data_IF_114626507200
#
_entry.id   IF_114626507200
#
_cell.length_a   1.000
_cell.length_b   1.000
_cell.length_c   1.000
_cell.angle_alpha   90.00
_cell.angle_beta   90.00
_cell.angle_gamma   90.00
#
_symmetry.space_group_name_H-M   'P 1'
#
loop_
_entity.id
_entity.type
_entity.pdbx_description
1 polymer ?
#
# COMPACT_ATOMS: atom_id res chain seq x y z
N UNK A 1 13.70 -5.15 -26.71
CA UNK A 1 14.77 -5.39 -25.86
C UNK A 1 15.14 -4.26 -25.08
N UNK A 2 14.39 -4.66 -24.09
CA UNK A 2 14.29 -3.69 -22.66
C UNK A 2 15.77 -3.76 -21.72
N UNK A 3 16.46 -3.66 -21.14
CA UNK A 3 18.00 -3.98 -20.83
C UNK A 3 17.32 -3.03 -19.11
N UNK A 4 16.68 -3.67 -18.23
CA UNK A 4 16.37 -3.49 -17.12
C UNK A 4 17.77 -3.41 -15.88
N UNK A 5 18.71 -2.30 -16.06
CA UNK A 5 19.81 -2.14 -15.08
C UNK A 5 19.15 -1.72 -13.85
N UNK A 6 19.11 -2.65 -12.60
CA UNK A 6 18.82 -2.23 -11.48
C UNK A 6 20.09 -1.90 -11.36
N UNK A 7 20.10 -0.50 -10.86
CA UNK A 7 21.05 0.73 -9.81
C UNK A 7 20.63 0.36 -8.72
N UNK A 8 21.07 0.08 -7.70
CA UNK A 8 20.82 0.19 -6.38
C UNK A 8 20.59 1.57 -6.15
N UNK A 9 19.46 2.03 -5.67
CA UNK A 9 18.49 3.10 -5.62
C UNK A 9 18.93 3.21 -4.07
N UNK A 10 19.53 4.04 -3.64
CA UNK A 10 19.43 4.41 -2.10
C UNK A 10 18.03 4.73 -1.60
N UNK A 11 18.28 4.06 -0.11
CA UNK A 11 16.69 3.89 0.66
C UNK A 11 15.56 5.22 0.10
N UNK A 12 14.58 4.70 -0.70
CA UNK A 12 13.47 5.69 -1.02
C UNK A 12 12.98 6.32 0.44
N UNK A 13 13.86 6.67 0.95
CA UNK A 13 12.31 8.05 2.03
C UNK A 13 11.69 8.26 1.26
N UNK A 14 10.09 7.60 2.31
CA UNK A 14 8.67 8.17 1.65
C UNK A 14 9.03 9.69 1.68
N UNK A 15 8.83 10.05 0.74
CA UNK A 15 8.88 11.60 0.29
C UNK A 15 7.60 12.30 1.07
N UNK A 16 8.09 12.48 2.28
CA UNK A 16 6.92 13.02 3.52
C UNK A 16 6.44 14.46 3.01
N UNK A 17 7.06 15.45 1.98
CA UNK A 17 7.29 17.02 2.44
C UNK A 17 5.76 17.21 2.39
N UNK A 18 4.33 16.38 1.98
CA UNK A 18 2.73 17.26 2.29
C UNK A 18 2.52 16.97 3.35
N UNK A 19 3.32 15.52 4.01
CA UNK A 19 2.63 15.34 5.52
C UNK A 19 3.08 16.29 6.41
N UNK A 20 4.29 16.68 6.31
CA UNK A 20 4.64 17.48 7.68
C UNK A 20 4.39 18.96 7.73
N UNK A 21 3.50 19.61 6.51
CA UNK A 21 3.23 20.26 6.17
C UNK A 21 1.74 20.79 6.90
N UNK A 22 0.94 19.61 6.90
CA UNK A 22 -0.27 18.97 8.36
C UNK A 22 -0.03 18.51 8.75
N UNK A 23 1.25 18.38 9.72
CA UNK A 23 1.44 18.08 10.82
C UNK A 23 2.07 19.88 11.39
N UNK A 24 2.63 20.06 11.16
CA UNK A 24 3.19 21.60 11.20
C UNK A 24 2.24 22.67 11.94
N UNK A 25 0.61 22.15 10.76
CA UNK A 25 -0.36 23.38 10.97
C UNK A 25 -1.42 22.56 12.06
N UNK A 26 -1.25 21.52 12.58
CA UNK A 26 -2.15 20.68 13.44
C UNK A 26 -2.54 21.54 14.92
N UNK A 27 -1.46 22.04 15.21
CA UNK A 27 -1.26 22.47 16.49
C UNK A 27 -2.28 23.94 16.59
N UNK A 28 -2.37 24.95 15.26
CA UNK A 28 -3.40 25.72 15.19
C UNK A 28 -4.39 25.65 15.57
N UNK A 29 -5.05 24.47 14.85
CA UNK A 29 -6.26 23.53 15.19
C UNK A 29 -6.51 23.26 16.16
N UNK A 30 -5.38 23.00 17.12
CA UNK A 30 -5.84 22.27 18.65
C UNK A 30 -5.98 20.83 18.63
N UNK A 31 -5.63 20.42 17.62
CA UNK A 31 -6.16 18.80 17.48
C UNK A 31 -5.21 18.60 17.21
N UNK A 32 -4.95 16.76 18.00
CA UNK A 32 -4.39 16.24 18.03
C UNK A 32 -3.45 15.45 16.45
N UNK A 33 -3.21 15.51 15.65
CA UNK A 33 -3.25 14.23 14.52
C UNK A 33 -2.05 12.89 14.92
N UNK A 34 -2.21 12.01 14.69
CA UNK A 34 -1.48 10.53 14.32
C UNK A 34 -1.45 10.23 12.82
N UNK A 35 -0.44 9.64 12.24
CA UNK A 35 0.03 9.40 11.32
C UNK A 35 0.43 7.85 11.21
N UNK A 36 0.05 7.13 10.76
CA UNK A 36 1.01 5.63 10.26
C UNK A 36 1.15 5.40 8.86
N UNK A 37 2.35 5.83 8.62
CA UNK A 37 2.83 5.41 7.28
C UNK A 37 3.52 4.03 7.49
N UNK A 38 2.13 3.16 6.61
CA UNK A 38 2.50 1.59 6.71
C UNK A 38 3.32 1.09 5.15
N UNK A 39 4.39 0.61 5.97
CA UNK A 39 5.37 -0.54 4.55
C UNK A 39 4.57 -1.38 4.39
N UNK A 40 4.83 -2.32 3.60
CA UNK A 40 4.16 -3.95 2.80
C UNK A 40 5.37 -4.15 2.55
N UNK A 41 5.77 -5.57 3.09
CA UNK A 41 6.84 -6.46 2.74
C UNK A 41 6.38 -6.87 1.07
N UNK A 42 7.41 -6.61 0.36
CA UNK A 42 7.68 -6.86 -1.07
C UNK A 42 6.19 -7.02 -1.33
N UNK A 43 5.08 -5.68 -1.47
CA UNK A 43 4.27 -5.31 -1.82
C UNK A 43 3.23 -5.93 -3.42
N UNK A 44 4.26 -5.77 -4.40
CA UNK A 44 3.76 -6.39 -6.03
C UNK A 44 4.51 -7.56 -6.12
N UNK A 45 5.31 -8.14 -4.64
CA UNK A 45 5.39 -9.47 -5.07
C UNK A 45 4.62 -10.43 -4.40
N UNK A 46 3.32 -9.66 -3.20
CA UNK A 46 3.07 -10.22 -2.34
C UNK A 46 1.33 -10.62 -3.16
N UNK A 47 1.45 -9.84 -4.23
CA UNK A 47 -0.40 -9.89 -5.08
C UNK A 47 -0.30 -10.96 -5.95
N UNK A 48 -0.97 -11.93 -5.71
CA UNK A 48 -1.54 -12.61 -6.30
C UNK A 48 -2.26 -12.55 -7.45
N UNK A 49 -2.16 -13.00 -8.93
CA UNK A 49 -2.91 -12.77 -10.01
C UNK A 49 -4.52 -13.34 -9.61
N UNK A 50 -4.27 -14.41 -9.14
CA UNK A 50 -5.90 -14.96 -9.21
C UNK A 50 -6.27 -14.30 -8.37
N UNK A 51 -6.14 -14.19 -6.80
CA UNK A 51 -7.01 -13.12 -5.84
C UNK A 51 -7.23 -11.36 -6.94
N UNK A 52 -6.06 -10.55 -7.23
CA UNK A 52 -6.45 -9.64 -8.33
C UNK A 52 -7.45 -9.61 -8.94
N UNK A 53 -7.86 -10.64 -9.66
CA UNK A 53 -9.09 -10.78 -10.57
C UNK A 53 -10.15 -10.95 -10.05
N UNK A 54 -10.11 -11.67 -8.85
CA UNK A 54 -11.45 -11.77 -8.36
C UNK A 54 -11.73 -11.02 -7.01
N UNK A 55 -10.37 -9.69 -6.74
CA UNK A 55 -11.47 -8.44 -6.45
C UNK A 55 -11.43 -7.89 -7.07
N UNK A 56 -11.13 -7.84 -8.39
CA UNK A 56 -11.34 -6.58 -9.20
C UNK A 56 -12.76 -7.26 -9.62
N UNK A 57 -13.46 -8.42 -9.84
CA UNK A 57 -14.05 -8.48 -10.31
C UNK A 57 -15.81 -8.43 -9.05
N UNK A 58 -15.37 -8.04 -7.76
CA UNK A 58 -15.89 -7.97 -6.67
C UNK A 58 -16.15 -6.25 -6.80
N UNK A 59 -15.23 -5.82 -7.04
CA UNK A 59 -15.28 -4.09 -6.91
C UNK A 59 -16.03 -3.77 -8.06
N UNK A 60 -16.29 -4.31 -8.58
CA UNK A 60 -17.71 -4.12 -10.19
C UNK A 60 -16.60 -4.01 -11.37
N UNK A 61 -15.29 -4.21 -11.64
CA UNK A 61 -14.85 -3.95 -12.86
C UNK A 61 -15.46 -4.90 -13.99
N UNK A 62 -15.40 -4.55 -15.49
CA UNK A 62 -16.24 -5.36 -16.07
C UNK A 62 -15.57 -6.60 -16.94
N UNK A 63 -16.21 -7.38 -16.88
CA UNK A 63 -15.49 -8.87 -16.89
C UNK A 63 -14.08 -8.75 -18.53
N UNK A 64 -14.74 -7.90 -19.56
CA UNK A 64 -14.77 -7.77 -20.71
C UNK A 64 -12.97 -7.43 -20.06
N UNK A 65 -12.91 -5.76 -19.33
CA UNK A 65 -12.20 -5.19 -19.10
C UNK A 65 -10.21 -5.90 -18.17
N UNK A 66 -11.10 -6.94 -17.37
CA UNK A 66 -10.30 -7.77 -16.64
C UNK A 66 -9.85 -8.96 -17.84
N UNK A 67 -10.49 -9.51 -18.47
CA UNK A 67 -10.16 -10.20 -19.27
C UNK A 67 -9.28 -9.85 -20.57
N UNK A 68 -9.48 -8.60 -20.71
CA UNK A 68 -8.69 -7.75 -21.74
C UNK A 68 -6.83 -8.02 -21.04
N UNK A 69 -6.89 -7.73 -19.81
CA UNK A 69 -5.89 -7.20 -18.96
C UNK A 69 -5.42 -8.20 -18.84
N UNK A 70 -5.85 -9.43 -18.29
CA UNK A 70 -5.31 -10.83 -18.01
C UNK A 70 -4.98 -11.37 -19.19
N UNK A 71 -5.03 -11.75 -20.43
CA UNK A 71 -5.48 -12.10 -21.75
C UNK A 71 -3.79 -11.17 -22.16
N UNK A 72 -3.90 -9.91 -22.07
CA UNK A 72 -3.15 -9.10 -23.26
C UNK A 72 -2.12 -8.44 -22.54
N UNK A 73 -1.89 -8.46 -21.21
CA UNK A 73 -0.55 -7.89 -20.25
C UNK A 73 0.14 -9.28 -19.09
N UNK A 74 -0.96 -10.00 -18.72
CA UNK A 74 -0.61 -11.20 -17.91
C UNK A 74 -0.55 -12.22 -17.89
N UNK A 75 -1.36 -13.09 -18.91
CA UNK A 75 -1.49 -14.27 -19.45
C UNK A 75 0.20 -14.81 -20.14
N UNK A 76 0.57 -16.00 -19.50
CA UNK A 76 1.70 -16.22 -20.11
C UNK A 76 3.39 -15.07 -20.37
N UNK A 77 2.99 -14.20 -19.55
CA UNK A 77 4.56 -13.75 -19.34
C UNK A 77 5.73 -14.16 -18.83
N UNK A 78 6.79 -14.19 -19.46
CA UNK A 78 8.31 -14.94 -18.87
C UNK A 78 9.06 -13.48 -18.86
N UNK A 79 9.70 -14.20 -18.36
CA UNK A 79 11.19 -13.01 -17.93
C UNK A 79 12.42 -14.08 -17.46
N UNK A 80 13.79 -13.76 -18.42
CA UNK A 80 15.00 -14.38 -17.75
C UNK A 80 16.11 -13.35 -17.53
N UNK A 81 17.06 -13.57 -16.86
CA UNK A 81 17.87 -12.73 -16.04
C UNK A 81 19.50 -12.72 -16.72
N UNK A 82 19.91 -11.87 -17.17
CA UNK A 82 21.62 -12.01 -17.49
C UNK A 82 22.08 -11.59 -16.19
N UNK A 83 22.89 -12.79 -16.05
CA UNK A 83 24.28 -13.11 -14.87
C UNK A 83 25.69 -12.42 -15.75
N UNK A 84 26.33 -12.50 -14.45
CA UNK A 84 27.83 -12.32 -15.29
C UNK A 84 28.32 -14.08 -15.93
N UNK A 85 27.37 -14.59 -15.77
CA UNK A 85 27.74 -16.14 -16.55
C UNK A 85 27.09 -17.01 -17.23
N UNK A 86 25.87 -16.10 -17.77
CA UNK A 86 25.42 -15.98 -18.54
C UNK A 86 23.74 -15.85 -18.06
N UNK A 87 22.90 -16.60 -19.30
CA UNK A 87 21.45 -16.19 -19.32
C UNK A 87 20.74 -17.62 -18.82
N UNK A 88 20.06 -17.24 -17.85
CA UNK A 88 18.89 -18.18 -17.13
C UNK A 88 17.61 -18.81 -17.91
N UNK A 89 16.94 -19.77 -17.64
CA UNK A 89 16.14 -20.43 -18.42
C UNK A 89 15.11 -19.45 -18.14
N UNK A 90 13.82 -19.55 -18.83
CA UNK A 90 12.90 -18.79 -18.80
C UNK A 90 11.94 -19.10 -17.79
N UNK A 91 11.28 -18.73 -16.83
CA UNK A 91 10.59 -18.60 -16.09
C UNK A 91 9.47 -17.93 -15.75
N UNK A 92 8.23 -18.35 -15.85
CA UNK A 92 6.50 -17.28 -15.67
C UNK A 92 6.71 -16.60 -14.51
N UNK A 93 6.01 -15.68 -14.92
CA UNK A 93 5.87 -14.48 -14.05
C UNK A 93 4.23 -14.35 -13.38
N UNK A 94 4.38 -14.49 -12.06
CA UNK A 94 2.49 -14.59 -11.75
C UNK A 94 2.58 -13.58 -10.72
N UNK A 95 3.29 -12.82 -10.63
CA UNK A 95 3.18 -11.22 -10.17
C UNK A 95 3.19 -10.32 -10.45
N UNK A 96 2.47 -8.81 -10.17
CA UNK A 96 2.59 -7.76 -10.73
C UNK A 96 4.13 -7.19 -10.32
N UNK A 97 4.56 -6.82 -12.06
CA UNK A 97 6.17 -6.23 -12.10
C UNK A 97 6.11 -5.19 -11.61
N UNK A 98 7.10 -4.79 -11.42
CA UNK A 98 7.79 -3.69 -11.26
C UNK A 98 8.44 -3.00 -12.25
N UNK A 99 7.89 -1.81 -12.90
CA UNK A 99 8.50 -0.86 -13.74
C UNK A 99 6.96 -1.39 -14.91
N UNK A 100 5.97 -1.91 -14.48
CA UNK A 100 4.89 -2.01 -15.78
C UNK A 100 4.24 -0.67 -15.45
N UNK A 101 3.77 0.15 -16.04
CA UNK A 101 2.92 1.58 -15.36
C UNK A 101 1.26 1.25 -14.66
N UNK A 102 1.03 -0.25 -15.52
CA UNK A 102 -0.39 -0.46 -15.20
C UNK A 102 0.18 -1.09 -13.41
N UNK A 103 1.02 -1.79 -12.97
CA UNK A 103 0.95 -2.10 -11.69
C UNK A 103 0.98 -1.55 -10.77
N UNK A 104 1.05 -0.03 -10.36
CA UNK A 104 1.05 1.03 -9.28
C UNK A 104 -1.15 1.21 -9.47
N UNK A 105 -1.26 1.13 -10.81
CA UNK A 105 -2.76 1.39 -10.54
C UNK A 105 -3.76 0.26 -10.03
N UNK A 106 -2.87 -1.01 -10.66
CA UNK A 106 -4.05 -2.36 -10.32
C UNK A 106 -3.54 -2.86 -8.52
N UNK A 107 -2.61 -2.18 -8.09
CA UNK A 107 -2.18 -2.03 -6.15
C UNK A 107 -2.89 -1.07 -6.08
N UNK A 108 -3.33 0.09 -6.27
CA UNK A 108 -4.09 0.82 -5.56
C UNK A 108 -5.83 0.25 -5.41
N UNK A 109 -6.36 -0.62 -6.82
CA UNK A 109 -7.60 -1.05 -6.75
C UNK A 109 -7.65 -2.14 -5.69
N UNK A 110 -6.39 -2.80 -5.69
CA UNK A 110 -6.20 -3.90 -4.46
C UNK A 110 -6.58 -3.23 -3.08
N UNK A 111 -5.49 -2.30 -3.30
CA UNK A 111 -5.72 -1.29 -1.27
C UNK A 111 -6.67 -0.80 -1.44
N UNK A 112 -7.48 -0.22 -2.45
CA UNK A 112 -9.17 0.33 -2.20
C UNK A 112 -9.83 -0.67 -1.34
N UNK A 113 -9.62 -1.96 -2.08
CA UNK A 113 -10.43 -2.95 -0.96
C UNK A 113 -10.33 -3.23 -0.20
N UNK A 114 -8.99 -4.11 0.00
CA UNK A 114 -8.64 -3.73 1.68
C UNK A 114 -9.35 -2.45 2.94
N UNK A 115 -8.85 -1.03 2.02
CA UNK A 115 -9.63 -0.12 3.10
C UNK A 115 -11.24 0.01 3.43
N UNK A 116 -12.11 -0.16 2.12
CA UNK A 116 -13.02 -0.77 2.45
C UNK A 116 -13.68 -2.06 2.86
N UNK A 117 -13.21 -3.01 2.64
CA UNK A 117 -13.05 -3.90 3.91
C UNK A 117 -13.21 -3.94 5.51
N UNK A 118 -11.97 -2.80 5.63
CA UNK A 118 -11.37 -2.26 6.83
C UNK A 118 -12.54 -1.28 7.35
N UNK A 119 -13.82 -1.07 6.42
CA UNK A 119 -14.10 0.04 7.06
C UNK A 119 -13.85 1.65 7.14
N UNK A 120 -12.96 1.78 6.90
CA UNK A 120 -12.46 3.12 6.44
C UNK A 120 -13.34 4.06 6.07
N UNK A 121 -14.08 3.92 5.53
CA UNK A 121 -15.20 5.27 5.01
C UNK A 121 -16.33 5.46 5.86
N UNK A 122 -16.44 4.36 6.66
CA UNK A 122 -17.63 4.81 7.34
C UNK A 122 -17.42 5.14 8.57
N UNK A 123 -15.57 5.03 9.19
CA UNK A 123 -15.11 5.85 10.40
C UNK A 123 -15.22 7.00 10.79
N UNK A 124 -15.60 7.58 11.50
CA UNK A 124 -15.29 8.68 12.07
C UNK A 124 -13.76 9.34 12.62
N UNK A 125 -13.12 8.70 12.75
CA UNK A 125 -12.09 8.35 13.52
C UNK A 125 -10.92 9.29 12.73
N UNK A 126 -10.85 9.61 11.16
CA UNK A 126 -10.31 11.09 10.51
C UNK A 126 -10.56 12.17 10.93
N UNK A 127 -9.41 12.59 9.65
CA UNK A 127 -9.19 13.87 9.94
C UNK A 127 -10.69 14.84 9.23
N UNK A 128 -11.00 15.94 9.62
CA UNK A 128 -12.36 16.07 8.56
C UNK A 128 -11.57 17.77 7.96
N UNK A 129 -11.08 17.45 6.75
CA UNK A 129 -10.62 18.92 6.24
C UNK A 129 -12.41 18.86 5.28
N UNK A 130 -12.31 20.44 5.37
CA UNK A 130 -13.36 20.93 4.37
C UNK A 130 -14.98 19.74 4.21
N UNK A 131 -14.92 19.51 5.77
CA UNK A 131 -16.22 18.50 5.72
C UNK A 131 -16.04 17.55 5.08
N UNK A 132 -15.18 16.88 5.09
CA UNK A 132 -14.88 15.03 4.54
C UNK A 132 -14.22 14.58 5.59
N UNK A 133 -14.30 13.52 6.11
CA UNK A 133 -13.72 12.63 6.49
C UNK A 133 -12.54 11.99 6.15
N UNK A 134 -10.94 12.51 6.44
CA UNK A 134 -10.21 11.89 5.71
C UNK A 134 -9.38 10.87 6.30
N UNK A 135 -9.35 9.39 6.04
CA UNK A 135 -8.56 8.36 7.43
C UNK A 135 -7.66 8.06 6.34
N UNK A 136 -7.50 8.30 5.52
CA UNK A 136 -5.71 7.66 4.67
C UNK A 136 -5.17 8.45 3.19
N UNK A 137 -4.22 8.03 2.73
CA UNK A 137 -4.10 8.64 1.83
C UNK A 137 -3.03 7.16 1.25
N UNK A 138 -3.35 7.31 -0.04
CA UNK A 138 -2.43 6.18 -1.11
C UNK A 138 -1.86 6.89 -2.19
N UNK A 139 -0.51 5.80 -2.68
CA UNK A 139 0.07 6.48 -3.86
C UNK A 139 0.61 4.87 -4.19
N UNK A 140 0.06 3.71 -5.03
CA UNK A 140 0.82 2.61 -4.90
C UNK A 140 1.22 1.57 -3.92
N UNK A 141 1.98 1.13 -3.08
CA UNK A 141 2.41 1.12 -2.22
C UNK A 141 2.52 1.20 -0.54
N UNK A 142 3.12 3.38 -1.10
CA UNK A 142 2.94 3.94 0.06
C UNK A 142 1.66 3.97 0.69
N UNK A 143 1.48 3.85 1.87
CA UNK A 143 -0.18 3.87 2.74
C UNK A 143 -0.11 4.39 3.48
N UNK A 144 -0.64 5.87 3.79
CA UNK A 144 -0.70 6.48 5.12
C UNK A 144 -2.43 6.53 5.84
N UNK A 145 -2.35 6.12 7.31
CA UNK A 145 -3.58 6.03 7.80
C UNK A 145 -3.29 7.26 8.78
N UNK A 146 -4.79 8.37 8.56
CA UNK A 146 -4.61 9.60 9.78
C UNK A 146 -5.65 9.37 10.72
N UNK A 147 -5.84 9.62 11.95
CA UNK A 147 -6.84 10.09 13.01
C UNK A 147 -6.52 11.37 13.64
N UNK A 148 -7.64 11.23 14.33
CA UNK A 148 -7.47 12.72 15.36
C UNK A 148 -7.29 12.08 17.11
N UNK A 149 -7.15 10.88 17.29
CA UNK A 149 -7.25 10.05 18.43
C UNK A 149 -6.82 8.58 17.96
N UNK A 150 -6.49 8.04 19.78
CA UNK A 150 -6.17 6.81 19.49
C UNK A 150 -6.76 5.56 18.34
N UNK A 151 -8.04 6.23 18.28
CA UNK A 151 -8.61 5.28 16.96
C UNK A 151 -7.91 4.99 15.97
N UNK A 152 -6.58 5.18 15.62
CA UNK A 152 -5.31 5.04 14.53
C UNK A 152 -5.09 3.83 14.54
N UNK A 153 -4.78 3.14 16.21
CA UNK A 153 -4.79 1.79 16.48
C UNK A 153 -5.74 1.01 16.07
N UNK A 154 -7.24 1.05 16.17
CA UNK A 154 -7.90 0.26 16.08
C UNK A 154 -7.87 0.01 14.32
N UNK A 155 -7.87 1.47 13.73
CA UNK A 155 -7.87 1.19 12.14
C UNK A 155 -6.82 0.56 11.53
N UNK A 156 -5.44 0.49 12.33
CA UNK A 156 -4.37 -0.11 11.38
C UNK A 156 -4.23 -1.75 11.78
N UNK A 157 -5.12 -2.27 13.08
CA UNK A 157 -5.07 -3.48 13.37
C UNK A 157 -6.10 -4.04 12.22
N UNK A 158 -7.07 -3.30 11.49
CA UNK A 158 -8.56 -3.71 10.98
C UNK A 158 -7.29 -3.49 9.40
N UNK A 159 -7.08 -2.85 9.53
CA UNK A 159 -6.02 -2.91 8.06
C UNK A 159 -4.96 -3.61 8.08
N UNK A 160 -4.37 -4.03 8.91
CA UNK A 160 -3.47 -5.02 9.18
C UNK A 160 -4.30 -6.70 8.63
N UNK A 161 -5.34 -7.11 9.32
CA UNK A 161 -6.60 -8.16 9.30
C UNK A 161 -6.70 -8.43 8.16
N UNK A 162 -7.06 -7.04 7.33
CA UNK A 162 -8.11 -7.32 5.68
C UNK A 162 -6.78 -7.14 4.91
N UNK A 163 -5.47 -6.65 5.07
CA UNK A 163 -4.35 -7.14 4.49
C UNK A 163 -3.93 -8.38 4.53
N UNK A 164 -3.66 -9.13 5.32
CA UNK A 164 -3.15 -10.78 4.98
C UNK A 164 -4.33 -11.49 4.51
N UNK A 165 -5.40 -11.39 4.68
CA UNK A 165 -6.34 -12.15 4.08
C UNK A 165 -6.35 -12.08 2.73
N UNK A 166 -5.72 -10.90 2.04
CA UNK A 166 -5.35 -10.76 0.49
C UNK A 166 -3.96 -11.22 0.11
N UNK A 167 -3.39 -11.28 1.28
CA UNK A 167 -1.67 -12.01 1.21
C UNK A 167 -0.72 -11.07 1.66
N UNK A 168 -1.26 -9.64 1.96
CA UNK A 168 -0.33 -8.46 2.05
C UNK A 168 0.11 -8.68 3.13
N UNK A 169 1.65 -8.57 3.82
CA UNK A 169 1.77 -8.42 5.06
C UNK A 169 2.79 -7.45 5.37
N UNK A 170 2.78 -6.08 6.98
CA UNK A 170 3.45 -5.12 6.98
C UNK A 170 4.74 -5.21 7.35
N UNK A 171 5.11 -4.58 6.90
CA UNK A 171 7.00 -4.60 7.74
C UNK A 171 6.75 -3.85 8.95
N UNK A 172 6.64 -4.24 9.88
CA UNK A 172 6.53 -3.12 10.98
C UNK A 172 7.97 -2.72 11.27
N UNK A 173 9.15 -3.35 11.33
CA UNK A 173 10.12 -2.50 11.66
C UNK A 173 10.30 -1.12 10.45
N UNK A 174 9.70 -0.86 9.15
CA UNK A 174 9.35 0.21 8.28
C UNK A 174 8.33 0.69 8.19
N UNK A 175 7.27 0.20 9.11
CA UNK A 175 6.26 1.01 9.25
C UNK A 175 6.18 2.27 10.14
N UNK A 176 6.07 3.49 10.05
CA UNK A 176 6.28 4.63 10.97
C UNK A 176 5.03 5.08 11.66
N UNK A 177 4.69 5.51 12.38
CA UNK A 177 4.37 6.43 13.61
C UNK A 177 4.38 7.87 13.77
N UNK A 178 3.85 8.19 13.79
CA UNK A 178 4.12 9.99 13.89
C UNK A 178 2.95 10.94 14.61
N UNK A 179 2.87 11.92 15.50
CA UNK A 179 1.98 12.77 16.11
C UNK A 179 2.39 13.94 15.99
N UNK A 180 1.32 14.56 15.96
CA UNK A 180 1.54 16.25 16.36
C UNK A 180 1.93 16.40 18.00
N UNK A 181 1.78 15.26 18.83
CA UNK A 181 2.13 15.40 20.43
C UNK A 181 2.93 14.05 21.11
N UNK A 182 3.31 14.04 22.07
CA UNK A 182 4.49 13.27 22.41
C UNK A 182 3.46 11.90 22.91
N UNK A 183 4.05 11.23 21.70
CA UNK A 183 3.21 9.49 21.90
C UNK A 183 4.22 8.57 22.75
N UNK A 184 3.37 8.21 23.26
CA UNK A 184 3.70 6.37 24.01
C UNK A 184 4.06 5.76 23.22
N UNK A 185 5.22 4.57 23.09
CA UNK A 185 5.45 3.66 22.43
C UNK A 185 4.52 3.02 22.13
N UNK A 186 4.41 2.69 20.56
CA UNK A 186 3.25 1.88 20.31
C UNK A 186 3.54 0.47 19.61
N UNK A 187 2.90 -0.35 20.28
CA UNK A 187 3.65 -2.19 19.59
C UNK A 187 2.05 -2.39 18.68
N UNK A 188 3.03 -2.98 17.54
CA UNK A 188 2.33 -3.44 16.81
C UNK A 188 2.68 -5.18 16.72
N UNK A 189 1.69 -6.03 17.31
CA UNK A 189 2.21 -7.76 17.37
C UNK A 189 3.40 -7.67 18.32
N UNK A 190 3.44 -6.95 19.39
CA UNK A 190 4.54 -6.74 20.25
C UNK A 190 5.40 -6.47 20.10
N UNK A 191 5.93 -5.74 18.67
CA UNK A 191 7.12 -5.53 18.18
C UNK A 191 6.91 -3.96 18.41
N UNK A 192 7.98 -2.84 18.26
CA UNK A 192 7.47 -1.09 18.71
C UNK A 192 7.96 -0.98 17.03
N UNK A 193 7.01 -0.03 16.30
CA UNK A 193 6.70 0.36 15.29
C UNK A 193 7.91 1.78 15.93
#
# INVERSE_FOLDING_TARGET
>A
MFKLVLEKTEEQEIKLPTYTGSLEKAPEFQKNIYFCCIDYAKAFDCVDHNKLWKILKEMGIPDHLTCLLKKKRYAGQEATVRTGHGITDWFQIGKLRQGCILSPCLFNLYAEYIMRNAGLEETKAGIKIARRNISNFRYSDDTALMAESEGLKSLLMKVKEESEKVGLKFNIQKTKIMASSPITSWQIDGETA
#
